data_IF_638789087964
#
_entry.id   IF_638789087964
#
_cell.length_a   1.000
_cell.length_b   1.000
_cell.length_c   1.000
_cell.angle_alpha   90.00
_cell.angle_beta   90.00
_cell.angle_gamma   90.00
#
_symmetry.space_group_name_H-M   'P 1'
#
loop_
_entity.id
_entity.type
_entity.pdbx_description
1 polymer ?
#
# COMPACT_ATOMS: atom_id res chain seq x y z
N UNK A 1 19.14 10.36 12.87
CA UNK A 1 20.13 9.41 13.31
C UNK A 1 19.16 8.28 12.54
N UNK A 2 19.99 7.44 11.96
CA UNK A 2 19.22 6.49 10.89
C UNK A 2 18.59 5.21 12.29
N UNK A 3 17.44 4.46 11.90
CA UNK A 3 17.08 3.37 13.23
C UNK A 3 17.43 2.30 12.14
N UNK A 4 17.72 0.82 13.19
CA UNK A 4 18.73 -0.45 12.38
C UNK A 4 17.11 -1.06 11.85
N UNK A 5 17.49 -1.72 11.12
CA UNK A 5 16.41 -2.98 9.99
C UNK A 5 15.42 -3.48 11.49
N UNK A 6 15.83 -3.75 12.52
CA UNK A 6 15.53 -4.44 13.21
C UNK A 6 14.79 -3.89 14.85
N UNK A 7 15.25 -2.34 14.06
CA UNK A 7 14.00 -1.57 14.98
C UNK A 7 12.62 -0.96 14.45
N UNK A 8 12.90 -1.29 13.55
CA UNK A 8 11.57 -0.94 12.13
C UNK A 8 10.45 -1.06 12.50
N UNK A 9 10.91 -2.71 13.25
CA UNK A 9 9.30 -3.47 13.32
C UNK A 9 8.42 -2.95 14.80
N UNK A 10 9.36 -2.72 15.65
CA UNK A 10 8.76 -1.51 17.21
C UNK A 10 8.65 -0.03 16.89
N UNK A 11 9.26 0.28 15.29
CA UNK A 11 9.15 1.72 15.33
C UNK A 11 7.73 1.62 14.63
N UNK A 12 7.00 1.16 13.35
CA UNK A 12 6.45 0.33 12.87
C UNK A 12 4.92 0.49 13.81
N UNK A 13 5.14 -0.15 14.39
CA UNK A 13 3.91 -0.32 15.86
C UNK A 13 3.42 0.97 16.59
N UNK A 14 4.08 0.96 16.17
CA UNK A 14 3.20 2.90 16.69
C UNK A 14 2.86 3.34 15.91
N UNK A 15 2.08 3.13 14.28
CA UNK A 15 1.51 3.85 13.81
C UNK A 15 0.55 2.86 13.23
N UNK A 16 -0.88 3.36 12.31
CA UNK A 16 -1.74 2.72 12.41
C UNK A 16 -2.33 2.30 10.67
N UNK A 17 -1.08 3.26 10.25
CA UNK A 17 -1.64 3.01 8.49
C UNK A 17 -0.39 4.11 7.98
N UNK A 18 -0.09 3.33 6.81
CA UNK A 18 0.97 3.46 5.76
C UNK A 18 0.25 4.77 4.69
N UNK A 19 1.01 5.75 4.25
CA UNK A 19 0.62 6.99 3.10
C UNK A 19 1.26 6.59 2.18
N UNK A 20 0.28 7.02 0.79
CA UNK A 20 0.73 6.74 -0.31
C UNK A 20 0.11 8.41 -0.79
N UNK A 21 0.16 9.18 -0.60
CA UNK A 21 -0.81 10.75 -0.63
C UNK A 21 -0.15 11.71 -1.83
N UNK A 22 0.51 11.06 -2.00
CA UNK A 22 1.90 12.11 -3.02
C UNK A 22 0.48 12.64 -4.47
N UNK A 23 0.21 14.01 -4.07
CA UNK A 23 -0.29 14.39 -5.58
C UNK A 23 0.12 15.39 -6.11
N UNK A 24 1.38 15.03 -6.59
CA UNK A 24 2.07 16.02 -7.63
C UNK A 24 0.93 16.51 -8.61
N UNK A 25 0.60 17.87 -9.26
CA UNK A 25 0.08 19.09 -9.85
C UNK A 25 0.92 18.79 -11.22
N UNK A 26 -0.04 19.15 -11.98
CA UNK A 26 0.27 18.93 -13.42
C UNK A 26 1.69 19.38 -14.17
N UNK A 27 2.50 19.84 -12.95
CA UNK A 27 4.04 20.78 -13.01
C UNK A 27 5.17 19.19 -12.85
N UNK A 28 4.71 18.16 -13.01
CA UNK A 28 5.96 17.14 -13.08
C UNK A 28 6.23 17.09 -14.56
N UNK A 29 7.68 16.72 -14.86
CA UNK A 29 8.31 16.21 -15.95
C UNK A 29 7.87 14.69 -16.16
N UNK A 30 6.50 14.25 -15.79
CA UNK A 30 6.46 12.83 -15.74
C UNK A 30 5.09 12.37 -16.37
N UNK A 31 5.20 11.65 -17.46
CA UNK A 31 3.72 11.31 -18.31
C UNK A 31 2.66 11.15 -17.24
N UNK A 32 1.92 11.25 -17.68
CA UNK A 32 0.63 11.03 -16.60
C UNK A 32 0.42 9.44 -16.59
N UNK A 33 0.53 8.84 -17.61
CA UNK A 33 0.45 7.76 -18.05
C UNK A 33 1.34 6.13 -16.96
N UNK A 34 2.45 7.40 -16.61
CA UNK A 34 3.56 6.42 -15.86
C UNK A 34 2.99 7.04 -14.46
N UNK A 35 2.61 8.34 -14.16
CA UNK A 35 2.23 8.58 -13.02
C UNK A 35 0.72 7.55 -12.40
N UNK A 36 0.27 7.38 -12.93
CA UNK A 36 -1.22 6.20 -12.83
C UNK A 36 -0.95 5.22 -12.64
N UNK A 37 -0.15 4.57 -13.35
CA UNK A 37 0.11 3.30 -14.05
C UNK A 37 1.18 2.13 -12.66
N UNK A 38 1.89 3.14 -11.93
CA UNK A 38 2.84 3.08 -10.99
C UNK A 38 2.51 2.65 -9.61
N UNK A 39 3.11 1.49 -9.60
CA UNK A 39 3.70 1.12 -7.94
C UNK A 39 3.94 1.68 -7.18
N UNK A 40 4.41 2.36 -6.19
CA UNK A 40 5.53 2.86 -5.19
C UNK A 40 6.00 1.66 -4.61
N UNK A 41 7.29 1.30 -4.60
CA UNK A 41 8.04 0.44 -3.31
C UNK A 41 7.83 0.73 -2.10
N UNK A 42 7.45 1.55 -2.02
CA UNK A 42 7.33 2.29 -0.52
C UNK A 42 5.86 1.25 0.09
N UNK A 43 4.49 1.25 -0.80
CA UNK A 43 3.75 0.71 -0.33
C UNK A 43 3.66 -0.91 -0.13
N UNK A 44 4.99 -1.42 -0.66
CA UNK A 44 5.06 -2.79 -0.34
C UNK A 44 5.68 -3.04 1.27
N UNK A 45 6.73 -1.97 1.50
CA UNK A 45 7.47 -1.83 3.16
C UNK A 45 5.98 -1.39 3.74
N UNK A 46 5.19 -0.62 3.74
CA UNK A 46 3.97 -0.61 4.64
C UNK A 46 3.25 -2.18 4.84
N UNK A 47 3.19 -2.80 3.62
CA UNK A 47 2.17 -3.97 3.37
C UNK A 47 3.24 -5.17 4.43
N UNK A 48 4.38 -5.21 4.29
CA UNK A 48 5.35 -6.33 5.18
C UNK A 48 5.29 -5.56 6.46
N UNK A 49 5.05 -4.53 7.04
CA UNK A 49 5.18 -4.12 8.34
C UNK A 49 3.61 -4.15 8.85
N UNK A 50 2.72 -4.62 7.67
CA UNK A 50 1.37 -4.90 8.51
C UNK A 50 0.70 -3.62 8.72
N UNK A 51 0.74 -2.69 8.10
CA UNK A 51 0.21 -1.60 8.11
C UNK A 51 -0.88 -1.10 6.87
N UNK A 52 -2.32 -0.84 7.18
CA UNK A 52 -3.17 -0.81 6.22
C UNK A 52 -2.95 0.11 5.38
N UNK A 53 -3.15 0.56 4.09
CA UNK A 53 -2.30 1.93 3.44
C UNK A 53 -4.13 2.85 3.29
N UNK A 54 -3.36 4.26 2.90
CA UNK A 54 -4.24 5.18 2.62
C UNK A 54 -3.47 5.61 1.35
N UNK A 55 -4.27 5.12 0.21
CA UNK A 55 -3.98 5.76 -1.30
C UNK A 55 -4.58 6.65 -1.90
N UNK A 56 -3.99 7.77 -2.61
CA UNK A 56 -4.85 8.46 -3.60
C UNK A 56 -5.20 7.52 -4.59
N UNK A 57 -6.37 8.14 -5.03
CA UNK A 57 -7.14 7.57 -6.48
C UNK A 57 -6.19 7.54 -7.56
N UNK A 58 -5.73 8.67 -7.50
CA UNK A 58 -5.01 9.24 -8.83
C UNK A 58 -3.50 8.46 -9.16
N UNK A 59 -3.34 7.82 -8.07
CA UNK A 59 -2.40 6.44 -8.59
C UNK A 59 -2.97 4.97 -8.65
N UNK A 60 -3.47 5.17 -9.95
CA UNK A 60 -4.66 4.11 -10.73
C UNK A 60 -4.32 2.76 -9.95
N UNK A 61 -2.88 2.32 -10.71
CA UNK A 61 -2.33 1.16 -10.18
C UNK A 61 -2.22 0.74 -8.58
N UNK A 62 -1.87 1.94 -7.83
CA UNK A 62 -1.77 1.51 -6.37
C UNK A 62 -3.04 1.70 -5.77
N UNK A 63 -4.40 2.24 -6.49
CA UNK A 63 -5.36 1.88 -5.66
C UNK A 63 -6.18 0.98 -6.25
N UNK A 64 -6.04 0.25 -7.27
CA UNK A 64 -6.63 -1.07 -7.95
C UNK A 64 -5.74 -1.82 -6.91
N UNK A 65 -4.67 -2.05 -6.80
CA UNK A 65 -4.13 -3.07 -5.82
C UNK A 65 -4.70 -2.76 -4.39
N UNK A 66 -4.60 -1.91 -3.93
CA UNK A 66 -5.38 -1.85 -2.69
C UNK A 66 -7.17 -2.28 -2.68
N UNK A 67 -7.99 -2.08 -3.68
CA UNK A 67 -8.99 -2.34 -3.47
C UNK A 67 -8.99 -3.80 -3.80
N UNK A 68 -8.20 -4.51 -4.62
CA UNK A 68 -8.10 -5.90 -5.03
C UNK A 68 -8.08 -6.83 -3.93
N UNK A 69 -6.68 -6.20 -2.65
CA UNK A 69 -6.52 -7.16 -1.66
C UNK A 69 -7.65 -6.51 -0.38
N UNK A 70 -8.09 -5.32 -0.38
CA UNK A 70 -9.03 -5.09 0.47
C UNK A 70 -7.86 -4.58 1.95
N UNK A 71 -6.95 -3.95 1.43
CA UNK A 71 -5.67 -3.66 2.64
C UNK A 71 -5.52 -2.27 2.72
N UNK A 72 -6.93 -1.43 2.52
CA UNK A 72 -6.60 0.12 2.43
C UNK A 72 -8.15 0.67 2.47
N UNK A 73 -7.58 2.15 2.01
CA UNK A 73 -8.60 3.29 1.98
C UNK A 73 -8.06 3.70 0.74
N UNK A 74 -9.04 3.73 -0.18
CA UNK A 74 -8.57 4.90 -1.49
C UNK A 74 -9.12 6.37 -1.46
N UNK A 75 -8.36 7.31 -1.64
CA UNK A 75 -9.37 8.59 -1.38
C UNK A 75 -8.88 9.75 -2.55
N UNK A 76 -9.69 10.45 -2.67
CA UNK A 76 -9.66 11.67 -3.61
C UNK A 76 -9.14 12.82 -3.06
N UNK A 77 -8.18 13.73 -3.72
CA UNK A 77 -7.76 15.42 -3.10
C UNK A 77 -8.47 15.63 -2.42
N UNK A 78 -9.54 15.77 -2.77
CA UNK A 78 -10.73 16.80 -2.05
C UNK A 78 -11.01 15.69 -0.71
N UNK A 79 -11.28 14.73 -0.43
CA UNK A 79 -11.38 13.89 1.10
C UNK A 79 -10.35 13.97 1.33
N UNK A 80 -9.17 14.34 1.01
CA UNK A 80 -8.04 14.68 1.80
C UNK A 80 -7.82 16.20 3.00
N UNK A 81 -8.49 16.95 2.37
CA UNK A 81 -9.01 18.02 2.84
C UNK A 81 -9.74 17.55 4.40
N UNK A 82 -10.41 16.60 4.34
CA UNK A 82 -10.79 16.45 5.66
C UNK A 82 -10.28 14.85 6.00
N UNK A 83 -9.04 14.88 6.16
CA UNK A 83 -8.90 13.41 6.61
C UNK A 83 -8.94 13.06 7.83
N UNK A 84 -9.74 14.14 8.81
CA UNK A 84 -10.50 13.14 10.38
C UNK A 84 -11.62 12.63 9.90
N UNK A 85 -12.29 12.77 9.46
CA UNK A 85 -13.36 12.09 8.82
C UNK A 85 -13.43 11.19 8.34
N UNK A 86 -12.55 10.88 7.73
CA UNK A 86 -11.43 9.80 6.95
C UNK A 86 -10.89 8.71 7.55
N UNK A 87 -10.65 9.09 8.87
CA UNK A 87 -9.88 8.08 10.12
C UNK A 87 -11.06 7.79 11.33
N UNK A 88 -12.09 8.10 10.83
CA UNK A 88 -13.37 7.72 11.68
C UNK A 88 -13.95 6.40 11.34
N UNK A 89 -12.69 5.30 11.47
CA UNK A 89 -12.69 3.90 10.95
C UNK A 89 -13.07 3.44 12.58
N UNK A 90 -14.58 2.43 11.99
CA UNK A 90 -14.75 1.56 13.47
C UNK A 90 -13.46 0.12 13.69
N UNK A 91 -13.15 -0.04 15.11
CA UNK A 91 -12.03 -0.98 15.55
C UNK A 91 -12.32 -2.01 14.80
N UNK A 92 -13.68 -2.24 14.33
CA UNK A 92 -13.98 -3.64 13.39
C UNK A 92 -13.70 -3.57 11.77
N UNK A 93 -14.22 -2.81 11.35
CA UNK A 93 -12.96 -2.25 9.97
C UNK A 93 -11.60 -1.95 9.85
N UNK A 94 -11.10 -1.47 11.09
CA UNK A 94 -9.75 -1.27 11.28
C UNK A 94 -8.92 -3.20 11.37
N UNK A 95 -9.67 -3.66 12.23
CA UNK A 95 -9.16 -5.01 12.66
C UNK A 95 -9.19 -5.78 11.64
N UNK A 96 -10.57 -6.25 10.26
CA UNK A 96 -10.76 -6.24 8.65
C UNK A 96 -9.63 -6.19 7.83
N UNK A 97 -9.05 -4.61 7.99
CA UNK A 97 -8.04 -4.28 6.70
C UNK A 97 -6.55 -5.17 7.40
N UNK A 98 -6.32 -5.29 8.58
CA UNK A 98 -5.45 -5.53 9.23
C UNK A 98 -5.17 -7.21 8.74
N UNK A 99 -6.29 -8.15 8.98
CA UNK A 99 -6.44 -9.43 8.90
C UNK A 99 -6.14 -9.55 6.91
N UNK A 100 -6.68 -8.49 5.94
CA UNK A 100 -6.72 -8.63 4.90
C UNK A 100 -5.10 -8.61 4.54
N UNK A 101 -4.18 -7.44 5.27
CA UNK A 101 -2.85 -7.68 4.80
C UNK A 101 -2.21 -8.88 5.36
N UNK A 102 -2.68 -9.52 6.26
CA UNK A 102 -1.66 -10.91 6.64
C UNK A 102 -1.98 -11.67 5.41
N UNK A 103 -3.08 -11.68 5.32
CA UNK A 103 -3.58 -12.28 3.94
C UNK A 103 -2.70 -12.07 3.03
N UNK A 104 -2.94 -10.72 2.63
CA UNK A 104 -2.02 -10.45 1.40
C UNK A 104 -0.32 -10.90 1.17
N UNK A 105 -0.12 -10.59 2.38
CA UNK A 105 1.41 -10.75 2.49
C UNK A 105 1.94 -12.21 2.35
N UNK A 106 1.15 -13.24 2.58
CA UNK A 106 1.20 -14.60 2.23
C UNK A 106 0.96 -14.64 0.61
N UNK A 107 -0.16 -14.16 -0.04
CA UNK A 107 -0.01 -14.28 -1.28
C UNK A 107 1.03 -13.35 -2.54
N UNK A 108 1.92 -12.68 -1.93
CA UNK A 108 2.81 -11.76 -2.56
C UNK A 108 4.15 -11.38 -2.18
N UNK A 109 4.45 -13.03 -0.97
CA UNK A 109 5.95 -12.72 -0.48
C UNK A 109 6.88 -13.29 -1.56
N UNK A 110 8.21 -13.14 -1.67
CA UNK A 110 8.77 -13.29 -2.37
C UNK A 110 8.77 -15.31 -2.48
N UNK A 111 8.77 -16.03 -1.42
CA UNK A 111 8.34 -17.26 -1.41
C UNK A 111 7.77 -17.99 -2.35
N UNK A 112 6.64 -17.04 -2.28
CA UNK A 112 5.21 -17.37 -3.40
C UNK A 112 5.68 -16.84 -4.80
N UNK A 113 6.12 -15.65 -4.95
CA UNK A 113 6.42 -15.04 -6.19
C UNK A 113 7.92 -16.16 -6.82
N UNK A 114 8.48 -16.37 -6.36
CA UNK A 114 9.52 -17.14 -6.94
C UNK A 114 8.83 -18.64 -7.61
N UNK A 115 8.57 -19.11 -6.82
CA UNK A 115 7.63 -20.13 -7.80
C UNK A 115 6.83 -19.59 -9.05
N UNK A 116 5.86 -18.81 -8.94
CA UNK A 116 5.74 -18.19 -9.84
C UNK A 116 6.27 -18.00 -11.26
N UNK A 117 7.65 -17.12 -11.09
CA UNK A 117 8.54 -16.89 -12.07
C UNK A 117 9.03 -18.60 -12.57
N UNK A 118 9.32 -19.13 -12.03
CA UNK A 118 9.74 -20.68 -11.97
C UNK A 118 8.96 -21.32 -13.65
N UNK A 119 7.47 -21.03 -12.78
CA UNK A 119 6.42 -21.39 -14.07
C UNK A 119 6.87 -21.02 -15.27
N UNK A 120 6.77 -19.72 -15.31
CA UNK A 120 7.16 -18.74 -16.71
C UNK A 120 8.66 -18.73 -17.25
N UNK A 121 9.47 -19.86 -16.87
CA UNK A 121 10.95 -20.55 -17.23
C UNK A 121 10.88 -21.53 -17.41
N UNK A 122 9.68 -22.61 -17.06
CA UNK A 122 9.95 -24.41 -17.30
C UNK A 122 8.43 -24.44 -18.01
N UNK A 123 7.96 -23.49 -18.55
CA UNK A 123 6.60 -24.41 -19.57
C UNK A 123 7.78 -25.10 -20.69
N UNK A 124 7.59 -25.73 -21.51
CA UNK A 124 7.81 -26.22 -22.63
C UNK A 124 7.46 -25.99 -23.89
#
# INVERSE_FOLDING_TARGET
MGCGPWELKQYAGKFHFGFIIYDYDNQLLISKNHYENFIPTKMFTYVEMGLPLIVIDKLKAAADFVKKYGIGIVVSKNELKNIEGLLDVSQESYDELCLNIQTCRHKINMDTMINELGFLFYDP
#
